data_IF_350794576653
#
_entry.id   IF_350794576653
#
_cell.length_a   1.000
_cell.length_b   1.000
_cell.length_c   1.000
_cell.angle_alpha   90.00
_cell.angle_beta   90.00
_cell.angle_gamma   90.00
#
_symmetry.space_group_name_H-M   'P 1'
#
loop_
_entity.id
_entity.type
_entity.pdbx_description
1 polymer ?
#
# COMPACT_ATOMS: atom_id res chain seq x y z
N UNK A 1 -18.49 26.56 44.58
CA UNK A 1 -17.64 26.04 43.57
C UNK A 1 -16.63 24.88 44.20
N UNK A 2 -16.79 23.09 44.00
CA UNK A 2 -15.43 22.66 44.64
C UNK A 2 -14.53 22.65 43.73
N UNK A 3 -13.06 22.54 44.05
CA UNK A 3 -12.37 22.65 43.48
C UNK A 3 -11.78 21.80 42.73
N UNK A 4 -12.28 20.14 42.59
CA UNK A 4 -12.38 18.94 42.13
C UNK A 4 -13.35 19.06 40.78
N UNK A 5 -14.57 19.77 41.05
CA UNK A 5 -15.20 20.13 39.52
C UNK A 5 -14.93 20.78 38.60
N UNK A 6 -14.11 22.29 39.43
CA UNK A 6 -12.86 23.09 38.32
C UNK A 6 -11.64 22.15 37.98
N UNK A 7 -10.82 21.51 38.38
CA UNK A 7 -9.79 20.31 38.12
C UNK A 7 -10.60 19.83 36.86
N UNK A 8 -11.75 18.75 37.13
CA UNK A 8 -12.54 18.16 36.17
C UNK A 8 -12.51 19.02 34.81
N UNK A 9 -12.88 19.99 35.01
CA UNK A 9 -13.23 20.85 33.82
C UNK A 9 -12.15 21.14 32.97
N UNK A 10 -11.56 21.60 33.54
CA UNK A 10 -10.04 21.87 33.28
C UNK A 10 -9.40 20.41 32.38
N UNK A 11 -9.56 19.45 32.91
CA UNK A 11 -9.05 18.14 32.25
C UNK A 11 -9.36 17.63 30.93
N UNK A 12 -11.04 18.01 31.19
CA UNK A 12 -11.39 17.82 30.31
C UNK A 12 -11.57 19.02 28.81
N UNK A 13 -11.52 20.32 29.33
CA UNK A 13 -10.73 21.04 28.42
C UNK A 13 -9.78 20.95 27.50
N UNK A 14 -8.48 20.94 28.33
CA UNK A 14 -7.38 19.95 27.50
C UNK A 14 -7.06 18.84 26.99
N UNK A 15 -8.07 17.83 27.70
CA UNK A 15 -8.29 16.75 26.69
C UNK A 15 -9.01 16.80 25.43
N UNK A 16 -10.04 18.00 25.14
CA UNK A 16 -10.75 17.96 23.92
C UNK A 16 -9.73 19.10 23.03
N UNK A 17 -9.07 20.37 23.49
CA UNK A 17 -7.64 21.18 23.63
C UNK A 17 -6.73 20.30 22.39
N UNK A 18 -6.30 19.06 22.88
CA UNK A 18 -5.18 18.60 22.63
C UNK A 18 -5.18 17.18 22.08
N UNK A 19 -7.05 16.75 21.80
CA UNK A 19 -7.13 15.84 20.60
C UNK A 19 -6.42 16.38 19.56
N UNK A 20 -5.72 15.20 19.20
CA UNK A 20 -5.01 15.47 17.49
C UNK A 20 -6.37 15.64 16.50
N UNK A 21 -5.98 16.76 15.79
CA UNK A 21 -7.31 17.34 14.76
C UNK A 21 -7.01 15.86 13.95
N UNK A 22 -8.21 15.42 13.80
CA UNK A 22 -8.57 13.86 13.23
C UNK A 22 -7.80 14.28 11.89
N UNK A 23 -7.06 14.08 11.71
CA UNK A 23 -6.13 13.79 9.95
C UNK A 23 -6.93 13.63 9.07
N UNK A 24 -7.60 14.28 8.26
CA UNK A 24 -8.41 13.20 6.90
C UNK A 24 -7.52 12.74 6.30
N UNK A 25 -7.59 11.31 6.37
CA UNK A 25 -6.98 10.04 6.14
C UNK A 25 -7.52 10.40 4.74
N UNK A 26 -6.67 10.98 3.58
CA UNK A 26 -6.77 10.70 2.22
C UNK A 26 -6.99 9.09 1.73
N UNK A 27 -8.28 9.34 1.68
CA UNK A 27 -8.51 7.69 1.60
C UNK A 27 -7.55 6.53 0.64
N UNK A 28 -6.31 6.87 0.71
CA UNK A 28 -5.47 6.14 -0.71
C UNK A 28 -4.43 5.73 0.48
N UNK A 29 -4.00 5.18 1.50
CA UNK A 29 -2.74 4.99 2.23
C UNK A 29 -1.57 6.06 2.07
N UNK A 30 -1.69 7.08 2.20
CA UNK A 30 -0.89 8.43 2.30
C UNK A 30 -1.09 9.33 3.58
N UNK A 31 -0.03 8.76 4.09
CA UNK A 31 0.21 9.76 5.89
C UNK A 31 0.86 10.54 5.56
N UNK A 32 1.11 11.67 6.44
CA UNK A 32 1.76 12.33 7.12
C UNK A 32 3.14 12.31 7.53
N UNK A 33 3.08 11.54 8.26
CA UNK A 33 3.93 10.64 8.94
C UNK A 33 4.05 9.28 8.86
N UNK A 34 5.49 8.82 9.34
CA UNK A 34 6.06 7.51 9.16
C UNK A 34 5.25 6.59 10.30
N UNK A 35 5.11 7.42 11.62
CA UNK A 35 4.29 6.70 12.59
C UNK A 35 3.30 6.33 12.21
N UNK A 36 2.55 7.64 11.76
CA UNK A 36 0.92 7.07 11.66
C UNK A 36 0.77 6.01 10.36
N UNK A 37 1.59 5.90 9.29
CA UNK A 37 1.65 4.69 8.22
C UNK A 37 2.04 3.64 8.81
N UNK A 38 2.94 3.18 9.83
CA UNK A 38 3.18 2.11 10.57
C UNK A 38 2.29 1.56 11.67
N UNK A 39 1.17 2.69 12.02
CA UNK A 39 -0.22 2.07 12.79
C UNK A 39 -1.19 1.79 11.94
N UNK A 40 -1.02 2.24 10.81
CA UNK A 40 -2.40 2.16 9.84
C UNK A 40 -1.90 0.63 9.41
N UNK A 41 -1.06 0.27 9.08
CA UNK A 41 -0.57 -0.72 8.38
C UNK A 41 -0.69 -2.00 9.47
N UNK A 42 -0.51 -1.82 10.49
CA UNK A 42 -0.59 -2.74 11.41
C UNK A 42 -2.04 -2.96 11.75
N UNK A 43 -2.94 -2.37 11.65
CA UNK A 43 -3.82 -2.35 11.81
C UNK A 43 -4.97 -3.08 10.85
N UNK A 44 -4.18 -2.62 9.08
CA UNK A 44 -4.60 -3.00 8.32
C UNK A 44 -4.77 -4.93 7.85
N UNK A 45 -3.29 -4.89 8.73
CA UNK A 45 -2.34 -6.61 8.23
C UNK A 45 -3.10 -7.26 9.83
N UNK A 46 -3.39 -6.94 11.09
CA UNK A 46 -4.55 -7.88 11.76
C UNK A 46 -5.67 -8.43 11.45
N UNK A 47 -6.28 -7.43 10.72
CA UNK A 47 -7.81 -7.06 9.77
C UNK A 47 -7.57 -8.31 9.07
N UNK A 48 -6.35 -8.33 7.93
CA UNK A 48 -6.26 -8.82 6.90
C UNK A 48 -5.85 -10.30 6.99
N UNK A 49 -4.70 -10.52 8.13
CA UNK A 49 -4.69 -11.83 9.03
C UNK A 49 -5.79 -12.64 9.11
N UNK A 50 -6.78 -12.20 9.39
CA UNK A 50 -8.16 -12.72 10.29
C UNK A 50 -9.10 -13.10 8.68
N UNK A 51 -9.06 -12.25 7.03
CA UNK A 51 -9.66 -12.76 6.51
C UNK A 51 -9.68 -14.17 5.84
N UNK A 52 -10.20 -14.94 5.34
CA UNK A 52 -10.51 -16.27 4.44
C UNK A 52 -9.54 -15.74 2.90
N UNK A 53 -8.52 -16.53 2.68
CA UNK A 53 -8.10 -17.15 1.66
C UNK A 53 -8.18 -16.93 0.26
N UNK A 54 -10.01 -17.03 -0.19
CA UNK A 54 -10.63 -16.69 -1.49
C UNK A 54 -10.35 -15.25 -1.39
N UNK A 55 -11.07 -14.35 0.26
CA UNK A 55 -11.17 -13.00 -0.14
C UNK A 55 -9.41 -11.91 -0.13
N UNK A 56 -8.42 -12.70 0.52
CA UNK A 56 -7.40 -12.38 0.44
C UNK A 56 -6.66 -12.97 -1.47
N UNK A 57 -6.91 -13.98 -1.92
CA UNK A 57 -7.10 -14.20 -3.89
C UNK A 57 -7.93 -12.99 -4.48
N UNK A 58 -9.09 -12.81 -4.05
CA UNK A 58 -9.78 -11.77 -4.64
C UNK A 58 -8.97 -10.16 -4.71
N UNK A 59 -8.91 -9.81 -3.41
CA UNK A 59 -7.71 -8.64 -2.87
C UNK A 59 -6.85 -8.49 -4.34
N UNK A 60 -6.20 -9.86 -4.22
CA UNK A 60 -4.61 -10.19 -5.53
C UNK A 60 -5.36 -10.15 -6.64
N UNK A 61 -6.05 -10.38 -7.33
CA UNK A 61 -7.22 -10.44 -8.78
C UNK A 61 -7.12 -9.30 -8.70
N UNK A 62 -7.91 -7.97 -7.93
CA UNK A 62 -8.36 -7.08 -8.30
C UNK A 62 -7.06 -5.73 -8.26
N UNK A 63 -5.75 -6.11 -7.27
CA UNK A 63 -4.73 -5.32 -7.44
C UNK A 63 -4.13 -5.67 -9.43
N UNK A 64 -4.64 -6.64 -9.64
CA UNK A 64 -3.72 -6.85 -10.85
C UNK A 64 -4.84 -6.34 -12.27
N UNK A 65 -6.03 -6.81 -11.92
CA UNK A 65 -6.78 -6.02 -12.86
C UNK A 65 -6.82 -4.47 -12.71
N UNK A 66 -6.44 -3.53 -11.70
CA UNK A 66 -6.46 -2.02 -11.51
C UNK A 66 -5.29 -1.76 -12.19
N UNK A 67 -3.77 -2.17 -11.46
CA UNK A 67 -2.50 -2.14 -11.63
C UNK A 67 -2.88 -2.09 -13.95
N UNK A 68 -2.99 -2.88 -14.37
CA UNK A 68 -3.15 -3.12 -15.90
C UNK A 68 -3.04 -2.08 -16.65
N UNK A 69 -3.64 -1.68 -17.02
CA UNK A 69 -3.90 0.11 -17.43
C UNK A 69 -2.96 1.45 -17.11
N UNK A 70 -2.30 1.10 -15.84
CA UNK A 70 -1.41 2.44 -15.32
C UNK A 70 0.08 1.93 -15.84
N UNK A 71 0.06 0.54 -16.25
CA UNK A 71 1.61 0.21 -16.17
C UNK A 71 2.58 0.87 -17.36
N UNK A 72 2.08 1.29 -18.22
CA UNK A 72 2.41 2.15 -19.48
C UNK A 72 2.83 3.82 -18.85
N UNK A 73 1.90 4.29 -17.57
CA UNK A 73 1.82 5.85 -17.42
C UNK A 73 3.06 5.42 -16.34
N UNK A 74 3.14 4.45 -15.31
CA UNK A 74 3.94 4.46 -14.18
C UNK A 74 5.24 4.48 -14.72
N UNK A 75 5.64 3.46 -16.21
CA UNK A 75 7.09 3.27 -16.35
C UNK A 75 7.47 4.52 -17.13
N UNK A 76 6.34 5.40 -17.73
CA UNK A 76 7.27 6.94 -18.34
C UNK A 76 7.37 7.98 -17.05
N UNK A 77 6.40 7.60 -16.41
CA UNK A 77 7.01 8.54 -14.69
C UNK A 77 8.04 8.09 -14.19
N UNK A 78 8.35 7.08 -13.83
CA UNK A 78 9.56 6.41 -13.13
C UNK A 78 10.67 6.81 -14.14
N UNK A 79 10.87 6.96 -15.33
CA UNK A 79 12.00 7.23 -16.33
C UNK A 79 11.90 8.75 -15.82
N UNK A 80 10.78 9.55 -15.98
CA UNK A 80 11.12 10.96 -16.27
C UNK A 80 11.60 11.74 -15.13
N UNK A 81 11.07 11.02 -13.55
CA UNK A 81 11.49 11.57 -12.40
C UNK A 81 12.67 11.38 -12.28
N UNK A 82 13.48 9.96 -12.18
CA UNK A 82 14.64 9.38 -11.92
C UNK A 82 15.79 9.69 -12.82
N UNK A 83 15.40 10.13 -14.43
CA UNK A 83 16.61 10.15 -15.33
C UNK A 83 17.05 9.17 -15.90
N UNK A 84 16.81 7.76 -15.27
CA UNK A 84 17.31 6.59 -15.24
C UNK A 84 16.50 5.25 -15.98
N UNK A 85 17.16 4.70 -16.96
CA UNK A 85 16.35 3.52 -17.81
C UNK A 85 15.67 4.01 -19.13
N UNK A 86 15.06 3.39 -19.96
CA UNK A 86 13.99 3.48 -21.02
C UNK A 86 12.59 3.57 -20.07
N UNK A 87 11.50 3.70 -21.06
CA UNK A 87 10.44 3.25 -20.46
C UNK A 87 9.84 2.20 -20.77
N UNK A 88 10.20 1.87 -22.02
CA UNK A 88 9.57 0.64 -22.52
C UNK A 88 10.41 -0.67 -21.50
N UNK A 89 11.29 -0.72 -21.44
CA UNK A 89 12.25 -2.02 -20.58
C UNK A 89 11.33 -1.56 -19.32
N UNK A 90 11.15 -1.11 -18.37
CA UNK A 90 10.28 -0.67 -17.11
C UNK A 90 8.97 -0.50 -17.41
N UNK A 91 8.34 -0.79 -18.75
CA UNK A 91 7.12 -1.10 -18.76
C UNK A 91 6.84 -2.65 -18.89
N UNK A 92 8.13 -3.21 -19.53
CA UNK A 92 8.28 -5.09 -19.20
C UNK A 92 8.20 -5.53 -17.95
N UNK A 93 9.68 -4.66 -17.34
CA UNK A 93 9.07 -5.08 -15.92
C UNK A 93 8.18 -5.41 -14.94
N UNK A 94 6.96 -3.89 -15.10
CA UNK A 94 6.23 -3.58 -14.42
C UNK A 94 5.24 -5.00 -15.12
N UNK A 95 5.09 -5.29 -16.08
CA UNK A 95 4.31 -5.97 -16.91
C UNK A 95 4.96 -7.40 -16.25
N UNK A 96 6.11 -7.78 -15.95
CA UNK A 96 6.24 -9.23 -15.57
C UNK A 96 6.28 -9.17 -14.22
N UNK A 97 6.36 -8.05 -13.46
CA UNK A 97 6.01 -8.60 -11.99
C UNK A 97 4.59 -8.73 -11.86
N UNK A 98 3.80 -7.86 -12.63
CA UNK A 98 2.18 -8.18 -12.35
C UNK A 98 2.01 -9.70 -12.69
N UNK A 99 2.60 -10.62 -14.09
CA UNK A 99 1.97 -11.41 -14.70
C UNK A 99 2.48 -12.48 -14.00
N UNK A 100 3.77 -12.34 -13.52
CA UNK A 100 5.08 -13.19 -12.48
C UNK A 100 4.69 -13.65 -11.28
N UNK A 101 4.30 -12.67 -10.50
CA UNK A 101 4.32 -12.34 -9.01
C UNK A 101 3.32 -13.83 -8.64
N UNK A 102 3.88 -14.36 -7.71
CA UNK A 102 3.15 -15.76 -7.64
C UNK A 102 1.59 -14.82 -6.35
N UNK A 103 0.31 -15.64 -6.54
CA UNK A 103 -0.30 -15.30 -5.58
C UNK A 103 -0.31 -15.95 -4.13
N UNK A 104 -1.34 -16.39 -3.72
CA UNK A 104 -1.86 -16.87 -2.18
C UNK A 104 -1.02 -18.54 -2.03
N UNK A 105 -1.39 -18.95 -3.09
CA UNK A 105 -1.27 -20.19 -3.79
C UNK A 105 0.47 -21.02 -3.77
N UNK A 106 1.32 -19.91 -3.74
CA UNK A 106 2.69 -20.00 -4.05
C UNK A 106 3.35 -21.35 -4.90
N UNK A 107 2.37 -22.35 -4.97
CA UNK A 107 2.72 -23.67 -5.72
C UNK A 107 1.99 -24.01 -6.90
N UNK A 108 0.81 -23.21 -7.22
CA UNK A 108 -0.07 -23.11 -8.99
C UNK A 108 0.59 -23.11 -9.88
N UNK A 109 1.25 -23.99 -10.36
CA UNK A 109 1.26 -24.46 -11.08
C UNK A 109 2.22 -23.43 -12.87
N UNK A 110 3.63 -23.59 -12.43
CA UNK A 110 4.32 -22.84 -13.40
C UNK A 110 5.26 -23.91 -14.20
N UNK A 111 4.94 -24.47 -15.44
CA UNK A 111 5.68 -25.66 -16.23
C UNK A 111 7.48 -24.66 -16.11
N UNK A 112 8.08 -25.73 -17.43
CA UNK A 112 9.32 -25.73 -17.21
C UNK A 112 10.22 -24.24 -17.79
N UNK A 113 10.54 -23.36 -17.51
CA UNK A 113 11.41 -22.02 -18.01
C UNK A 113 10.62 -21.21 -18.28
N UNK A 114 10.42 -19.91 -17.76
CA UNK A 114 10.73 -18.54 -17.75
C UNK A 114 11.80 -18.52 -17.07
N UNK A 115 13.27 -18.47 -17.36
CA UNK A 115 14.65 -18.32 -16.87
C UNK A 115 14.23 -16.77 -17.90
N UNK A 116 14.90 -15.71 -16.86
CA UNK A 116 15.22 -14.62 -16.80
C UNK A 116 16.36 -14.64 -17.68
N UNK A 117 16.23 -14.73 -19.76
CA UNK A 117 17.16 -14.75 -20.72
C UNK A 117 17.24 -12.74 -21.16
N UNK A 118 18.37 -12.58 -20.23
CA UNK A 118 19.21 -11.73 -20.58
C UNK A 118 18.99 -10.67 -21.62
N UNK A 119 18.87 -9.46 -21.31
CA UNK A 119 19.14 -8.27 -22.28
C UNK A 119 19.36 -7.44 -21.43
N UNK A 120 20.55 -7.20 -20.88
CA UNK A 120 21.07 -5.68 -20.64
C UNK A 120 22.32 -5.95 -21.13
N UNK A 121 22.63 -5.44 -22.49
CA UNK A 121 23.98 -4.82 -23.34
C UNK A 121 22.81 -3.50 -24.65
#
# INVERSE_FOLDING_TARGET
>A
MNTSELETLIRNILSEQLAPAQAETQGHGIFQSVGEAIDAAHQAFLRYQQCPLKTRSAIISALRQELTPHLATLAAESAAETGMGNKEDKFLKNKAALDNTPGIGGFDNHGPHRRWRHGAV
#
